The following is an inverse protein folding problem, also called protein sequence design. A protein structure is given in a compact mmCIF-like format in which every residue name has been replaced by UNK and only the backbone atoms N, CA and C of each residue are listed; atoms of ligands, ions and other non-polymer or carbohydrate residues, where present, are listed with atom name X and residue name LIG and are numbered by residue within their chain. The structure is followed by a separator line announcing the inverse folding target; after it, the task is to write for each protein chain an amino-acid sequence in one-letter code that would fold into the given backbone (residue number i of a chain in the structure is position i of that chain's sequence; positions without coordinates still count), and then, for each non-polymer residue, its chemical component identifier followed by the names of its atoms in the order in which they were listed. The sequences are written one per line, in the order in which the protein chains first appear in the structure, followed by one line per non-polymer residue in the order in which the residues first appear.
data_IF_674527092041
#
_entry.id   IF_674527092041
#
_cell.length_a   1.000
_cell.length_b   1.000
_cell.length_c   1.000
_cell.angle_alpha   90.00
_cell.angle_beta   90.00
_cell.angle_gamma   90.00
#
_symmetry.space_group_name_H-M   'P 1'
#
loop_
_entity.id
_entity.type
_entity.pdbx_description
1 polymer ?
#
# COMPACT_ATOMS: atom_id res chain seq x y z
N UNK A 1 -15.45 -19.93 -51.56
CA UNK A 1 -16.73 -19.17 -50.02
C UNK A 1 -16.08 -18.14 -49.60
N UNK A 2 -16.65 -17.16 -49.81
CA UNK A 2 -16.11 -15.96 -49.19
C UNK A 2 -16.28 -15.97 -47.30
N UNK A 3 -15.13 -16.25 -46.66
CA UNK A 3 -15.66 -15.43 -45.42
C UNK A 3 -15.85 -14.18 -45.02
N UNK A 4 -17.14 -14.12 -44.47
CA UNK A 4 -18.13 -13.00 -44.61
C UNK A 4 -17.40 -11.42 -43.66
N UNK A 5 -17.34 -10.67 -44.04
CA UNK A 5 -16.86 -9.59 -43.65
C UNK A 5 -17.63 -9.59 -42.14
N UNK A 6 -17.95 -9.89 -40.78
CA UNK A 6 -18.20 -9.97 -39.97
C UNK A 6 -17.38 -8.69 -39.39
N UNK A 7 -18.13 -7.38 -39.58
CA UNK A 7 -17.40 -6.03 -38.67
C UNK A 7 -17.51 -6.14 -37.57
N UNK A 8 -16.07 -6.42 -37.10
CA UNK A 8 -15.50 -6.20 -35.57
C UNK A 8 -15.51 -5.26 -34.84
N UNK A 9 -16.06 -5.25 -34.10
CA UNK A 9 -16.74 -4.24 -33.02
C UNK A 9 -14.97 -3.51 -32.17
N UNK A 10 -14.90 -2.17 -32.03
CA UNK A 10 -13.94 -1.56 -31.86
C UNK A 10 -14.27 -1.60 -30.12
N UNK A 11 -12.86 -1.72 -29.42
CA UNK A 11 -12.99 -1.25 -27.71
C UNK A 11 -11.56 -0.91 -27.83
N UNK A 12 -11.64 0.06 -26.94
CA UNK A 12 -10.66 0.50 -25.91
C UNK A 12 -9.96 -0.11 -24.99
N UNK A 13 -8.94 0.75 -24.60
CA UNK A 13 -8.13 -0.23 -23.58
C UNK A 13 -8.66 -0.67 -21.95
N UNK A 14 -9.96 -0.44 -21.94
CA UNK A 14 -10.73 -0.41 -20.83
C UNK A 14 -12.22 -0.61 -21.75
N UNK A 15 -12.92 -1.44 -21.24
CA UNK A 15 -14.39 -1.42 -21.69
C UNK A 15 -15.07 -2.00 -20.10
N UNK A 16 -16.85 -1.88 -20.15
CA UNK A 16 -17.58 -2.36 -19.65
C UNK A 16 -17.84 -3.44 -19.99
N UNK A 17 -18.14 -5.09 -19.44
CA UNK A 17 -18.78 -5.68 -20.19
C UNK A 17 -19.86 -6.60 -18.68
N UNK A 18 -20.73 -7.31 -19.10
CA UNK A 18 -21.44 -8.06 -18.37
C UNK A 18 -21.17 -9.30 -18.53
N UNK A 19 -21.36 -10.54 -17.09
CA UNK A 19 -21.53 -11.73 -17.37
C UNK A 19 -22.64 -11.92 -16.74
N UNK A 20 -23.81 -12.62 -17.42
CA UNK A 20 -24.76 -12.71 -17.00
C UNK A 20 -25.10 -13.78 -15.77
N UNK A 21 -24.43 -14.96 -16.32
CA UNK A 21 -24.29 -16.24 -15.48
C UNK A 21 -23.88 -16.38 -14.26
N UNK A 22 -23.00 -15.05 -13.86
CA UNK A 22 -22.43 -14.83 -12.66
C UNK A 22 -23.62 -13.62 -11.88
N UNK A 23 -23.88 -13.55 -12.69
CA UNK A 23 -25.43 -12.03 -11.76
C UNK A 23 -24.18 -10.79 -12.00
N UNK A 24 -23.29 -10.48 -12.66
CA UNK A 24 -23.03 -9.38 -13.08
C UNK A 24 -23.12 -8.64 -14.24
N UNK A 25 -24.28 -7.92 -13.68
CA UNK A 25 -24.49 -7.02 -15.04
C UNK A 25 -23.59 -5.74 -14.95
N UNK A 26 -22.48 -5.62 -14.92
CA UNK A 26 -21.86 -5.12 -15.52
C UNK A 26 -19.99 -4.74 -14.64
N UNK A 27 -18.87 -5.03 -15.16
CA UNK A 27 -17.77 -5.49 -14.50
C UNK A 27 -16.69 -5.11 -15.74
N UNK A 28 -16.00 -4.27 -15.06
CA UNK A 28 -14.93 -3.20 -15.89
C UNK A 28 -13.87 -4.05 -16.20
N UNK A 29 -13.25 -4.30 -17.57
CA UNK A 29 -12.43 -5.09 -18.02
C UNK A 29 -11.05 -3.97 -18.40
N UNK A 30 -10.02 -4.79 -17.93
CA UNK A 30 -8.81 -3.82 -19.06
C UNK A 30 -8.65 -4.96 -19.99
N UNK A 31 -8.56 -4.64 -21.18
CA UNK A 31 -8.13 -5.30 -22.57
C UNK A 31 -6.80 -5.58 -22.29
N UNK A 32 -6.27 -6.76 -22.52
CA UNK A 32 -5.04 -7.27 -22.28
C UNK A 32 -4.74 -8.28 -23.65
N UNK A 33 -4.29 -8.09 -24.50
CA UNK A 33 -3.80 -9.11 -25.70
C UNK A 33 -3.00 -9.94 -25.43
N UNK A 34 -2.27 -9.52 -24.35
CA UNK A 34 -0.81 -9.93 -24.41
C UNK A 34 -1.55 -11.69 -23.13
N UNK A 35 -2.57 -11.19 -22.50
CA UNK A 35 -3.13 -12.73 -21.69
C UNK A 35 -3.66 -13.35 -22.80
N UNK A 36 -3.40 -14.92 -22.66
CA UNK A 36 -3.78 -15.52 -23.48
C UNK A 36 -6.06 -15.84 -23.09
N UNK A 37 -6.20 -16.44 -21.91
CA UNK A 37 -7.15 -16.37 -21.16
C UNK A 37 -7.85 -15.43 -20.45
N UNK A 38 -8.91 -14.81 -20.31
CA UNK A 38 -8.97 -13.74 -19.25
C UNK A 38 -9.46 -14.24 -17.94
N UNK A 39 -9.22 -13.22 -16.74
CA UNK A 39 -9.10 -13.43 -16.01
C UNK A 39 -10.29 -12.50 -15.14
N UNK A 40 -10.67 -13.28 -13.88
CA UNK A 40 -11.12 -12.68 -12.88
C UNK A 40 -11.16 -12.88 -11.41
N UNK A 41 -11.10 -11.20 -10.83
CA UNK A 41 -11.09 -11.49 -10.02
C UNK A 41 -12.48 -12.34 -9.20
N UNK A 42 -11.69 -13.16 -7.65
CA UNK A 42 -12.47 -14.43 -7.28
C UNK A 42 -11.72 -14.61 -5.80
N UNK A 43 -12.68 -14.38 -4.82
CA UNK A 43 -11.81 -14.90 -3.61
C UNK A 43 -12.85 -15.92 -2.78
N UNK A 44 -12.44 -16.43 -1.77
CA UNK A 44 -13.18 -17.57 -1.06
C UNK A 44 -13.60 -18.80 -2.22
N UNK A 45 -12.28 -19.23 -3.32
CA UNK A 45 -12.52 -20.26 -4.27
C UNK A 45 -12.35 -21.76 -3.35
N UNK A 46 -13.70 -22.59 -3.55
CA UNK A 46 -14.32 -24.09 -2.58
C UNK A 46 -14.46 -24.40 -3.87
N UNK A 47 -13.75 -25.58 -4.12
CA UNK A 47 -14.42 -26.53 -4.99
C UNK A 47 -15.08 -27.41 -4.31
N UNK A 48 -16.50 -27.61 -5.40
CA UNK A 48 -17.27 -28.84 -4.85
C UNK A 48 -17.86 -29.90 -6.09
N UNK A 49 -18.67 -30.75 -5.89
CA UNK A 49 -18.81 -32.09 -6.69
C UNK A 49 -20.62 -31.70 -6.52
N UNK A 50 -21.14 -31.70 -7.91
CA UNK A 50 -22.70 -31.25 -8.29
C UNK A 50 -23.00 -32.86 -9.26
N UNK A 51 -23.74 -33.80 -8.65
CA UNK A 51 -24.08 -34.94 -9.78
C UNK A 51 -22.74 -35.51 -9.82
N UNK A 52 -21.72 -35.44 -9.73
CA UNK A 52 -20.48 -36.03 -10.30
C UNK A 52 -19.68 -35.48 -11.14
N UNK A 53 -19.98 -33.95 -11.36
CA UNK A 53 -19.24 -32.93 -12.40
C UNK A 53 -18.63 -32.66 -11.12
N UNK A 54 -17.72 -31.48 -11.36
CA UNK A 54 -16.97 -30.72 -11.03
C UNK A 54 -17.18 -28.91 -10.82
N UNK A 55 -17.40 -28.42 -10.02
CA UNK A 55 -17.68 -27.21 -9.19
C UNK A 55 -16.97 -26.72 -8.40
N UNK A 56 -17.03 -25.19 -9.00
CA UNK A 56 -16.28 -24.21 -7.84
C UNK A 56 -17.34 -23.27 -7.57
N UNK A 57 -17.20 -23.10 -6.17
CA UNK A 57 -17.63 -21.92 -5.74
C UNK A 57 -17.32 -20.83 -5.49
N UNK A 58 -17.57 -19.48 -5.62
CA UNK A 58 -16.18 -18.45 -5.05
C UNK A 58 -16.90 -17.12 -4.66
N UNK A 59 -16.60 -15.58 -4.49
CA UNK A 59 -17.16 -15.03 -4.21
C UNK A 59 -16.04 -13.76 -4.91
N UNK A 60 -17.01 -12.59 -5.43
CA UNK A 60 -16.65 -11.90 -6.23
C UNK A 60 -17.12 -10.38 -5.55
N UNK A 61 -16.11 -9.57 -5.53
CA UNK A 61 -16.00 -7.62 -5.80
C UNK A 61 -16.41 -7.35 -7.29
N UNK A 62 -17.34 -7.06 -7.79
CA UNK A 62 -18.07 -7.32 -9.96
C UNK A 62 -17.32 -5.85 -9.67
N UNK A 63 -17.35 -4.51 -8.66
CA UNK A 63 -17.28 -3.16 -8.81
C UNK A 63 -15.73 -2.72 -8.51
N UNK A 64 -15.11 -1.80 -9.25
CA UNK A 64 -13.71 -1.80 -8.99
C UNK A 64 -13.80 -0.96 -7.70
N UNK A 65 -13.06 -1.16 -6.93
CA UNK A 65 -12.21 -0.54 -5.77
C UNK A 65 -13.58 -0.73 -4.90
N UNK A 66 -14.86 -1.41 -5.07
CA UNK A 66 -15.49 -1.66 -3.99
C UNK A 66 -15.71 -3.43 -3.71
N UNK A 67 -15.20 -3.06 -1.68
CA UNK A 67 -15.51 -4.47 -1.38
C UNK A 67 -16.79 -4.54 -0.60
N UNK A 68 -17.57 -3.88 -0.65
CA UNK A 68 -19.05 -3.81 0.13
C UNK A 68 -19.93 -4.96 -0.68
N UNK A 69 -20.06 -4.94 -1.59
CA UNK A 69 -20.78 -5.80 -2.98
C UNK A 69 -19.83 -6.86 -2.96
N UNK A 70 -20.30 -8.46 -2.71
CA UNK A 70 -20.30 -9.58 -2.72
C UNK A 70 -21.15 -10.58 -3.11
N UNK A 71 -21.04 -10.82 -4.38
CA UNK A 71 -21.62 -11.61 -5.66
C UNK A 71 -21.05 -13.32 -4.82
N UNK A 72 -22.16 -14.21 -4.78
CA UNK A 72 -21.48 -15.11 -4.36
C UNK A 72 -21.81 -16.02 -6.25
N UNK A 73 -20.99 -16.93 -6.24
CA UNK A 73 -21.02 -17.71 -8.02
C UNK A 73 -20.37 -18.79 -8.01
N UNK A 74 -21.20 -19.58 -8.56
CA UNK A 74 -21.03 -21.50 -8.82
C UNK A 74 -20.92 -21.20 -10.11
N UNK A 75 -19.61 -22.23 -10.73
CA UNK A 75 -19.84 -22.74 -11.94
C UNK A 75 -19.71 -24.16 -12.05
N UNK A 76 -19.50 -25.08 -13.17
CA UNK A 76 -18.64 -25.74 -13.55
C UNK A 76 -17.43 -26.06 -13.86
N UNK A 77 -16.44 -26.46 -13.68
CA UNK A 77 -14.77 -26.28 -13.74
C UNK A 77 -14.50 -27.31 -14.45
N UNK A 78 -14.49 -26.30 -15.81
CA UNK A 78 -13.56 -26.87 -17.01
C UNK A 78 -12.45 -27.26 -17.22
N UNK A 79 -11.37 -26.88 -16.58
CA UNK A 79 -10.11 -27.12 -16.86
C UNK A 79 -9.25 -26.78 -15.25
N UNK A 80 -8.24 -27.00 -15.37
CA UNK A 80 -7.20 -26.14 -14.47
C UNK A 80 -5.75 -25.60 -15.21
N UNK A 81 -5.59 -24.66 -15.12
CA UNK A 81 -4.24 -24.16 -15.55
C UNK A 81 -3.58 -23.83 -14.81
N UNK A 82 -2.02 -24.06 -15.09
CA UNK A 82 -1.10 -23.06 -14.93
C UNK A 82 -0.63 -21.37 -15.55
N UNK A 83 -1.06 -20.98 -14.61
CA UNK A 83 -0.64 -19.41 -15.41
C UNK A 83 0.35 -18.81 -14.95
N UNK A 84 0.98 -18.38 -15.26
CA UNK A 84 2.25 -17.83 -15.34
C UNK A 84 2.27 -16.08 -14.60
N UNK A 85 2.48 -15.30 -14.12
CA UNK A 85 2.75 -13.69 -13.94
C UNK A 85 3.89 -13.29 -14.80
N UNK A 86 4.00 -12.18 -14.58
CA UNK A 86 4.73 -11.75 -15.71
C UNK A 86 6.46 -11.80 -14.96
N UNK A 87 6.51 -12.09 -13.60
CA UNK A 87 7.26 -12.22 -12.57
C UNK A 87 7.85 -13.70 -13.06
N UNK A 88 7.07 -14.85 -13.68
CA UNK A 88 7.49 -16.08 -13.99
C UNK A 88 6.67 -16.93 -12.99
N UNK A 89 6.46 -16.84 -12.02
CA UNK A 89 5.48 -17.28 -10.96
C UNK A 89 4.56 -17.90 -11.75
N UNK A 90 4.42 -19.45 -11.09
CA UNK A 90 3.11 -20.18 -11.46
C UNK A 90 2.44 -20.57 -10.59
N UNK A 91 0.53 -20.35 -10.99
CA UNK A 91 -0.25 -20.89 -10.11
C UNK A 91 -1.46 -21.20 -11.02
N UNK A 92 -1.69 -22.41 -10.15
CA UNK A 92 -2.73 -23.39 -10.77
C UNK A 92 -4.43 -22.86 -10.47
N UNK A 93 -5.11 -21.99 -11.43
CA UNK A 93 -6.03 -22.03 -11.40
C UNK A 93 -6.96 -22.49 -11.91
N UNK A 94 -8.53 -22.43 -11.40
CA UNK A 94 -9.63 -22.96 -12.00
C UNK A 94 -9.82 -22.25 -12.99
N UNK A 95 -10.67 -22.90 -14.03
CA UNK A 95 -11.05 -22.24 -15.84
C UNK A 95 -12.22 -22.65 -15.67
N UNK A 96 -13.45 -21.68 -15.48
CA UNK A 96 -14.83 -22.19 -16.09
C UNK A 96 -14.91 -21.29 -17.32
N UNK A 97 -16.22 -21.54 -17.77
CA UNK A 97 -17.20 -20.77 -18.74
C UNK A 97 -18.24 -20.02 -18.49
N UNK A 98 -18.09 -18.89 -19.09
CA UNK A 98 -19.40 -18.30 -19.02
C UNK A 98 -19.81 -17.18 -20.72
N UNK A 99 -21.01 -17.01 -20.28
CA UNK A 99 -21.39 -16.01 -21.20
C UNK A 99 -20.89 -14.83 -21.11
N UNK A 100 -20.37 -14.11 -21.75
CA UNK A 100 -19.86 -12.33 -21.72
C UNK A 100 -20.66 -11.45 -22.86
N UNK A 101 -21.05 -10.85 -22.70
CA UNK A 101 -21.82 -10.00 -23.48
C UNK A 101 -21.51 -8.28 -23.18
N UNK A 102 -20.75 -7.85 -24.66
CA UNK A 102 -20.22 -6.38 -24.83
C UNK A 102 -20.96 -5.79 -26.30
N UNK A 103 -21.66 -4.72 -25.56
CA UNK A 103 -22.55 -3.76 -26.34
C UNK A 103 -24.15 -4.94 -26.73
N UNK A 104 -24.19 -5.00 -27.87
CA UNK A 104 -24.76 -5.86 -28.60
C UNK A 104 -24.73 -7.42 -28.71
N UNK A 105 -23.48 -8.02 -29.03
CA UNK A 105 -22.59 -8.79 -28.91
C UNK A 105 -22.40 -9.86 -27.62
N UNK A 106 -23.05 -10.84 -27.79
CA UNK A 106 -22.77 -12.02 -26.67
C UNK A 106 -22.35 -13.31 -26.92
N UNK A 107 -21.47 -14.04 -26.31
CA UNK A 107 -20.39 -15.18 -27.01
C UNK A 107 -19.66 -15.84 -25.35
N UNK A 108 -19.28 -16.81 -25.71
CA UNK A 108 -18.94 -17.57 -24.52
C UNK A 108 -17.03 -17.40 -24.29
N UNK A 109 -16.98 -17.69 -23.27
CA UNK A 109 -15.34 -17.59 -22.99
C UNK A 109 -15.01 -18.19 -21.97
N UNK A 110 -13.62 -18.58 -21.65
CA UNK A 110 -12.96 -19.23 -20.78
C UNK A 110 -12.25 -17.93 -19.59
N UNK A 111 -12.83 -18.15 -18.53
CA UNK A 111 -11.96 -17.00 -17.69
C UNK A 111 -11.40 -18.36 -16.20
N UNK A 112 -10.24 -17.60 -16.00
CA UNK A 112 -9.26 -18.42 -15.18
C UNK A 112 -9.99 -17.24 -13.75
N UNK A 113 -9.87 -18.09 -12.67
CA UNK A 113 -10.57 -17.56 -11.14
C UNK A 113 -9.05 -17.49 -10.40
N UNK A 114 -8.57 -16.20 -10.06
CA UNK A 114 -7.94 -15.31 -9.16
C UNK A 114 -7.92 -14.63 -8.29
N UNK A 115 -7.09 -14.20 -6.97
CA UNK A 115 -7.39 -13.10 -6.12
C UNK A 115 -6.21 -12.53 -7.07
N UNK A 116 -7.16 -11.13 -7.17
CA UNK A 116 -7.06 -9.99 -7.84
C UNK A 116 -7.35 -8.67 -7.15
N UNK A 117 -7.36 -8.67 -5.84
CA UNK A 117 -7.51 -7.43 -4.60
C UNK A 117 -6.46 -6.53 -4.55
N UNK A 118 -5.13 -7.19 -5.05
CA UNK A 118 -4.16 -6.23 -4.87
C UNK A 118 -3.85 -5.70 -6.04
N UNK A 119 -4.80 -6.12 -7.42
CA UNK A 119 -4.65 -5.44 -8.98
C UNK A 119 -5.70 -4.40 -9.48
N UNK A 120 -5.41 -3.69 -9.70
CA UNK A 120 -5.99 -2.79 -10.38
C UNK A 120 -7.51 -2.69 -11.12
N UNK A 121 -7.49 -4.15 -11.65
CA UNK A 121 -8.41 -4.28 -12.84
C UNK A 121 -9.36 -6.12 -11.68
N UNK A 122 -10.98 -6.15 -11.59
CA UNK A 122 -11.47 -7.32 -11.68
C UNK A 122 -11.33 -8.06 -12.51
N UNK A 123 -11.22 -7.59 -14.00
CA UNK A 123 -11.40 -8.45 -15.08
C UNK A 123 -10.31 -8.15 -15.77
N UNK A 124 -9.42 -9.04 -16.38
CA UNK A 124 -9.03 -9.43 -17.67
C UNK A 124 -9.76 -9.35 -18.83
N UNK A 125 -9.88 -9.36 -19.85
CA UNK A 125 -10.40 -9.77 -21.36
C UNK A 125 -9.01 -9.68 -22.17
N UNK A 126 -8.98 -11.23 -22.15
CA UNK A 126 -7.89 -11.88 -22.87
C UNK A 126 -7.61 -12.09 -24.38
N UNK A 127 -6.82 -12.44 -25.22
CA UNK A 127 -7.21 -12.50 -26.61
C UNK A 127 -7.58 -13.70 -27.20
N UNK A 128 -7.62 -15.26 -26.47
CA UNK A 128 -8.90 -16.19 -27.01
C UNK A 128 -10.42 -15.57 -26.54
N UNK A 129 -10.79 -14.84 -25.81
CA UNK A 129 -12.13 -13.71 -25.57
C UNK A 129 -12.02 -12.93 -26.89
N UNK A 130 -11.18 -13.03 -27.44
CA UNK A 130 -11.24 -11.74 -28.21
C UNK A 130 -10.85 -11.86 -29.50
N UNK A 131 -10.68 -13.37 -29.71
CA UNK A 131 -10.25 -13.74 -31.59
C UNK A 131 -11.73 -13.22 -32.56
N UNK A 132 -10.90 -13.08 -33.45
CA UNK A 132 -12.00 -12.98 -34.61
C UNK A 132 -13.45 -11.97 -34.32
N UNK A 133 -13.45 -11.34 -33.29
CA UNK A 133 -14.54 -10.37 -32.71
C UNK A 133 -14.37 -9.03 -32.72
N UNK A 134 -12.94 -8.84 -32.20
CA UNK A 134 -13.04 -7.49 -31.59
C UNK A 134 -11.66 -6.44 -32.70
N UNK A 135 -11.42 -5.26 -32.39
CA UNK A 135 -10.73 -5.00 -32.65
C UNK A 135 -9.89 -3.62 -31.63
N UNK A 136 -8.91 -3.54 -31.23
CA UNK A 136 -8.59 -2.91 -30.05
C UNK A 136 -7.92 -1.66 -30.17
N UNK A 137 -8.47 -0.66 -30.06
CA UNK A 137 -7.94 0.45 -30.43
C UNK A 137 -7.02 1.11 -28.62
N UNK A 138 -5.61 1.08 -28.75
CA UNK A 138 -5.33 1.14 -27.55
C UNK A 138 -5.10 2.77 -27.37
N UNK A 139 -5.51 3.72 -27.87
CA UNK A 139 -5.57 5.37 -27.50
C UNK A 139 -6.73 5.66 -27.25
N UNK A 140 -8.01 4.53 -26.96
CA UNK A 140 -9.60 4.88 -26.97
C UNK A 140 -9.65 4.43 -25.60
N UNK A 141 -10.75 4.33 -24.73
CA UNK A 141 -11.12 4.20 -23.51
C UNK A 141 -12.41 4.32 -23.41
N UNK A 142 -13.55 3.18 -22.65
CA UNK A 142 -14.70 3.05 -22.66
C UNK A 142 -15.83 3.42 -24.43
N UNK A 143 -15.13 2.55 -25.49
CA UNK A 143 -15.44 2.72 -26.63
C UNK A 143 -17.48 2.35 -26.35
N UNK A 144 -17.40 1.26 -25.91
CA UNK A 144 -18.95 0.96 -25.52
C UNK A 144 -20.04 1.77 -24.67
N UNK A 145 -19.28 2.66 -24.36
CA UNK A 145 -20.32 3.91 -23.25
C UNK A 145 -19.71 3.64 -21.93
N UNK A 146 -20.04 4.67 -21.13
CA UNK A 146 -19.81 4.79 -19.53
C UNK A 146 -20.92 4.55 -19.18
N UNK A 147 -20.87 3.66 -17.83
CA UNK A 147 -21.90 3.49 -17.41
C UNK A 147 -21.10 4.72 -15.33
N UNK A 148 -22.29 5.34 -15.48
CA UNK A 148 -22.34 5.77 -13.54
C UNK A 148 -22.21 5.24 -12.73
N UNK A 149 -21.93 5.85 -11.93
CA UNK A 149 -21.87 5.41 -10.28
C UNK A 149 -23.10 5.13 -10.07
N UNK A 150 -24.52 6.46 -10.14
CA UNK A 150 -25.78 5.88 -10.11
C UNK A 150 -25.85 4.81 -10.87
N UNK A 151 -25.54 3.96 -12.01
CA UNK A 151 -26.34 3.30 -12.80
C UNK A 151 -25.89 1.74 -12.08
N UNK A 152 -24.59 1.76 -11.52
CA UNK A 152 -23.89 0.92 -11.15
C UNK A 152 -24.53 0.65 -9.95
N UNK A 153 -24.92 1.29 -9.12
CA UNK A 153 -25.58 1.35 -7.75
C UNK A 153 -26.97 0.63 -8.10
N UNK A 154 -27.70 1.08 -9.24
CA UNK A 154 -29.30 0.71 -9.66
C UNK A 154 -29.30 -0.64 -10.30
N UNK A 155 -28.40 -0.94 -10.93
CA UNK A 155 -28.02 -2.51 -11.76
C UNK A 155 -27.57 -3.30 -10.25
N UNK A 156 -26.76 -3.02 -9.37
CA UNK A 156 -26.64 -3.88 -8.62
C UNK A 156 -27.32 -4.30 -7.04
N UNK A 157 -28.37 -2.95 -7.14
CA UNK A 157 -29.55 -3.02 -6.12
C UNK A 157 -28.93 -2.32 -5.07
N UNK A 158 -27.62 -1.58 -4.90
CA UNK A 158 -26.58 -1.63 -3.90
C UNK A 158 -28.03 -0.51 -3.01
N UNK A 159 -28.43 -0.43 -1.50
CA UNK A 159 -28.95 0.68 -0.79
C UNK A 159 -27.74 1.55 -0.52
N UNK A 160 -27.88 3.17 -0.99
CA UNK A 160 -27.20 3.40 -0.18
C UNK A 160 -27.51 3.62 1.29
N UNK A 161 -26.74 3.05 2.54
CA UNK A 161 -26.61 3.26 3.75
C UNK A 161 -26.47 4.91 3.64
N UNK A 162 -27.04 5.59 4.43
CA UNK A 162 -26.70 7.33 4.87
C UNK A 162 -25.99 6.80 5.55
N UNK A 163 -24.42 7.60 5.00
CA UNK A 163 -23.41 7.16 6.22
C UNK A 163 -23.60 7.70 7.29
N UNK A 164 -23.45 6.94 8.27
CA UNK A 164 -23.68 7.47 10.05
C UNK A 164 -22.63 7.24 10.55
N UNK A 165 -21.01 7.18 9.81
CA UNK A 165 -19.97 6.15 10.39
C UNK A 165 -19.14 8.05 10.70
N UNK A 166 -17.87 7.80 11.54
CA UNK A 166 -17.64 9.06 11.69
C UNK A 166 -16.85 9.93 10.23
N UNK A 167 -16.71 11.09 10.48
CA UNK A 167 -16.45 11.97 9.79
C UNK A 167 -14.37 11.81 9.39
N UNK A 168 -13.81 11.39 8.56
CA UNK A 168 -12.49 11.07 8.76
C UNK A 168 -11.93 11.64 7.14
N UNK A 169 -10.99 12.88 7.80
CA UNK A 169 -9.76 13.43 6.36
C UNK A 169 -8.81 12.34 6.42
N UNK A 170 -8.04 12.58 5.34
CA UNK A 170 -7.08 11.90 4.69
C UNK A 170 -5.96 12.97 4.11
N UNK A 171 -5.11 14.08 4.68
CA UNK A 171 -4.58 14.78 4.58
C UNK A 171 -3.20 14.11 4.05
N UNK A 172 -3.07 14.54 2.56
CA UNK A 172 -1.72 13.58 1.81
C UNK A 172 -1.63 14.70 1.14
N UNK A 173 -0.26 14.84 0.00
CA UNK A 173 -0.06 15.21 -1.76
C UNK A 173 -0.79 14.74 -2.51
N UNK A 174 -0.89 13.61 -2.69
CA UNK A 174 -0.99 12.76 -4.36
C UNK A 174 -2.10 11.75 -3.22
N UNK A 175 -3.41 11.79 -3.64
CA UNK A 175 -5.04 10.90 -3.84
C UNK A 175 -4.67 9.37 -4.61
N UNK A 176 -3.85 9.79 -5.55
CA UNK A 176 -3.53 8.70 -6.65
C UNK A 176 -2.83 7.53 -6.29
N UNK A 177 -1.82 7.28 -4.68
CA UNK A 177 -0.99 6.70 -4.47
C UNK A 177 -1.85 5.30 -4.06
N UNK A 178 -1.24 4.20 -4.12
CA UNK A 178 -2.08 3.01 -3.30
C UNK A 178 -2.50 3.04 -2.29
N UNK A 179 -1.50 3.63 -1.21
CA UNK A 179 -1.72 3.94 -0.03
C UNK A 179 -2.80 4.19 0.53
N UNK A 180 -3.35 6.09 -0.53
CA UNK A 180 -3.97 6.87 0.10
C UNK A 180 -5.24 6.13 -0.41
N UNK A 181 -5.68 5.55 -2.16
CA UNK A 181 -6.82 5.09 -2.39
C UNK A 181 -7.39 4.43 -1.30
N UNK A 182 -5.85 3.17 -1.16
CA UNK A 182 -6.94 1.84 0.26
C UNK A 182 -7.14 2.59 1.34
N UNK A 183 -6.92 3.23 2.16
CA UNK A 183 -7.39 4.29 3.20
C UNK A 183 -8.72 4.36 2.58
N UNK A 184 -8.97 5.26 2.01
CA UNK A 184 -9.94 6.58 1.43
C UNK A 184 -11.23 4.96 1.61
N UNK A 185 -10.82 4.19 0.52
CA UNK A 185 -11.91 3.01 0.06
C UNK A 185 -11.91 2.16 1.46
N UNK A 186 -11.08 2.00 2.64
CA UNK A 186 -11.06 1.09 3.80
C UNK A 186 -12.51 1.57 4.83
N UNK A 187 -11.99 3.29 4.51
CA UNK A 187 -13.02 4.28 5.66
C UNK A 187 -14.56 3.82 5.03
N UNK A 188 -14.83 4.14 3.48
CA UNK A 188 -15.95 3.98 2.81
C UNK A 188 -16.72 3.04 2.99
N UNK A 189 -15.45 1.51 2.91
CA UNK A 189 -16.06 0.27 3.08
C UNK A 189 -16.42 0.23 4.79
N UNK A 190 -16.02 0.64 5.77
CA UNK A 190 -16.87 0.71 6.86
C UNK A 190 -17.55 2.02 7.64
N UNK A 191 -17.97 2.52 6.18
CA UNK A 191 -19.35 3.62 6.30
C UNK A 191 -19.16 4.78 7.18
N UNK A 192 -17.76 5.37 6.67
CA UNK A 192 -17.73 6.40 7.32
C UNK A 192 -17.49 7.33 5.99
N UNK A 193 -17.80 8.52 6.69
CA UNK A 193 -17.36 9.92 5.55
C UNK A 193 -15.92 10.14 5.10
N UNK A 194 -15.31 10.07 4.20
CA UNK A 194 -13.91 9.87 3.80
C UNK A 194 -13.82 11.46 3.13
N UNK A 195 -12.87 12.05 3.31
CA UNK A 195 -12.54 13.47 2.88
C UNK A 195 -11.02 13.40 2.41
N UNK A 196 -10.69 13.38 1.60
CA UNK A 196 -9.10 14.14 1.00
C UNK A 196 -8.98 15.54 1.26
N UNK A 197 -8.06 15.48 1.80
CA UNK A 197 -7.29 17.06 1.80
C UNK A 197 -5.77 17.22 1.37
N UNK A 198 -5.63 17.66 0.71
CA UNK A 198 -4.12 17.93 -0.02
C UNK A 198 -3.50 18.91 0.89
N UNK A 199 -2.26 18.67 1.34
CA UNK A 199 -1.74 19.27 2.41
C UNK A 199 -1.56 21.19 1.62
N UNK A 200 -1.25 21.21 0.28
CA UNK A 200 -0.93 22.40 -0.31
C UNK A 200 -1.98 23.29 -0.86
N UNK A 201 -3.10 22.65 -0.60
CA UNK A 201 -4.58 23.04 -0.92
C UNK A 201 -4.86 23.99 0.64
N UNK A 202 -4.19 22.94 1.71
CA UNK A 202 -4.79 23.73 2.99
C UNK A 202 -4.40 25.03 3.71
N UNK A 203 -5.09 26.50 4.24
CA UNK A 203 -4.68 26.54 4.93
C UNK A 203 -5.09 26.98 6.51
N UNK A 204 -4.60 27.74 7.36
CA UNK A 204 -5.30 27.92 9.01
C UNK A 204 -5.61 29.19 9.35
N UNK A 205 -6.18 29.02 9.90
CA UNK A 205 -6.84 30.30 10.59
C UNK A 205 -5.92 30.14 12.00
N UNK A 206 -5.07 31.14 12.69
CA UNK A 206 -4.72 30.59 13.99
C UNK A 206 -5.38 31.68 14.79
N UNK A 207 -6.50 31.54 15.59
CA UNK A 207 -7.23 32.44 16.62
C UNK A 207 -7.33 31.38 17.68
N UNK A 208 -7.51 32.16 18.81
CA UNK A 208 -7.32 31.31 20.34
C UNK A 208 -9.15 30.86 20.74
N UNK A 209 -10.11 31.70 19.87
CA UNK A 209 -11.66 31.33 20.10
C UNK A 209 -12.11 30.06 19.18
N UNK A 210 -11.52 30.35 17.94
CA UNK A 210 -12.32 29.79 16.92
C UNK A 210 -11.02 29.60 15.62
N UNK A 211 -10.04 28.40 15.90
CA UNK A 211 -8.99 27.87 15.11
C UNK A 211 -9.92 27.41 14.46
N UNK A 212 -9.50 27.51 13.14
CA UNK A 212 -10.23 27.04 11.63
C UNK A 212 -9.11 26.46 10.88
N UNK A 213 -9.32 25.30 10.39
CA UNK A 213 -8.32 24.91 8.58
C UNK A 213 -9.40 25.04 7.44
N UNK A 214 -8.80 25.98 6.61
CA UNK A 214 -9.43 26.42 5.30
C UNK A 214 -8.83 25.27 4.18
N UNK A 215 -9.91 24.97 3.17
CA UNK A 215 -9.33 24.10 1.77
C UNK A 215 -9.43 25.16 0.87
N UNK A 216 -8.66 24.93 -0.02
CA UNK A 216 -9.13 25.78 -1.51
C UNK A 216 -10.42 25.43 -1.95
N UNK A 217 -10.47 27.05 -2.36
CA UNK A 217 -11.67 27.57 -2.04
C UNK A 217 -12.63 28.49 -1.67
N UNK A 218 -12.03 28.72 0.08
CA UNK A 218 -12.81 28.71 0.81
C UNK A 218 -13.75 27.95 1.89
N UNK A 219 -13.40 27.12 2.03
CA UNK A 219 -14.31 26.25 2.34
C UNK A 219 -14.16 25.60 4.00
N UNK A 220 -14.49 25.64 4.86
CA UNK A 220 -14.09 26.01 6.29
C UNK A 220 -14.02 24.00 6.30
N UNK A 221 -12.77 23.59 6.55
CA UNK A 221 -12.64 22.35 6.92
C UNK A 221 -13.53 21.93 8.49
N UNK A 222 -14.48 21.73 9.04
CA UNK A 222 -15.30 21.78 9.89
C UNK A 222 -15.61 20.05 10.24
N UNK A 223 -15.99 19.34 11.58
CA UNK A 223 -16.74 18.68 11.88
C UNK A 223 -16.05 17.04 11.14
N UNK A 224 -14.24 17.28 11.67
CA UNK A 224 -13.81 15.72 11.37
C UNK A 224 -13.80 15.02 12.40
N UNK A 225 -14.16 14.01 13.28
CA UNK A 225 -13.69 13.29 14.34
C UNK A 225 -12.15 13.00 14.11
N UNK A 226 -11.68 12.44 12.84
CA UNK A 226 -10.65 12.19 12.64
C UNK A 226 -9.35 12.71 11.59
N UNK A 227 -8.40 12.63 11.52
CA UNK A 227 -7.51 12.97 10.41
C UNK A 227 -6.24 11.88 9.96
N UNK A 228 -5.93 10.93 9.19
CA UNK A 228 -4.73 10.50 8.72
C UNK A 228 -3.63 11.37 8.01
N UNK A 229 -3.05 11.26 8.51
CA UNK A 229 -1.87 12.23 7.90
C UNK A 229 -0.73 11.54 6.87
N UNK A 230 -0.66 11.68 6.12
CA UNK A 230 0.33 11.08 4.76
C UNK A 230 1.20 12.21 4.48
N UNK A 231 2.24 12.70 5.42
CA UNK A 231 2.83 13.47 5.15
C UNK A 231 4.69 13.00 4.28
N UNK A 232 4.59 13.56 3.49
CA UNK A 232 6.25 13.21 2.51
C UNK A 232 6.85 14.00 3.50
N UNK A 233 8.24 13.47 3.45
CA UNK A 233 9.53 14.10 4.10
C UNK A 233 9.69 15.54 3.58
N UNK A 234 9.30 16.10 2.65
CA UNK A 234 9.70 17.40 1.90
C UNK A 234 8.59 18.61 2.35
N UNK A 235 7.44 17.71 2.95
CA UNK A 235 6.27 18.85 3.50
C UNK A 235 6.09 18.14 4.97
N UNK A 236 6.94 17.73 5.76
CA UNK A 236 7.45 17.81 6.87
C UNK A 236 6.59 18.56 8.06
N UNK A 237 7.28 19.67 7.82
CA UNK A 237 7.36 21.22 8.21
C UNK A 237 5.90 21.71 8.36
N UNK A 238 4.96 21.64 7.30
CA UNK A 238 3.61 22.18 7.10
C UNK A 238 2.63 21.50 6.95
N UNK A 239 2.78 20.06 6.98
CA UNK A 239 2.13 18.65 7.30
C UNK A 239 1.73 18.91 9.24
N UNK A 240 3.05 19.14 9.50
CA UNK A 240 2.97 18.85 11.26
C UNK A 240 2.08 19.67 11.56
N UNK A 241 2.49 21.27 10.82
CA UNK A 241 1.22 22.15 11.19
C UNK A 241 -0.14 22.45 11.63
N UNK A 242 -0.52 21.81 9.96
CA UNK A 242 -1.90 21.03 9.95
C UNK A 242 -2.15 20.32 11.12
N UNK A 243 -1.48 19.20 10.99
CA UNK A 243 -1.76 18.21 11.99
C UNK A 243 -2.50 18.74 13.22
N UNK A 244 -1.09 19.33 13.84
CA UNK A 244 -1.36 20.71 15.09
C UNK A 244 -2.36 21.56 15.25
N UNK A 245 -2.81 21.55 13.87
CA UNK A 245 -4.43 23.02 13.96
C UNK A 245 -5.10 21.85 14.11
N UNK A 246 -5.02 20.45 13.63
CA UNK A 246 -6.44 19.14 13.85
C UNK A 246 -6.47 19.00 15.08
N UNK A 247 -5.02 18.97 15.50
CA UNK A 247 -5.32 18.22 17.00
C UNK A 247 -5.20 19.79 18.24
N UNK A 248 -5.25 20.93 17.58
CA UNK A 248 -5.91 21.75 18.87
C UNK A 248 -7.61 21.94 18.22
N UNK A 249 -8.03 21.71 17.23
CA UNK A 249 -9.41 21.95 17.09
C UNK A 249 -9.88 20.45 17.58
N UNK A 250 -9.45 19.88 18.82
CA UNK A 250 -10.04 18.95 18.79
C UNK A 250 -10.53 17.38 18.03
N UNK A 251 -9.78 17.04 17.01
CA UNK A 251 -10.07 16.02 16.07
C UNK A 251 -8.66 14.97 16.28
N UNK A 252 -8.85 13.66 16.57
CA UNK A 252 -8.03 12.91 16.43
C UNK A 252 -6.98 12.92 15.13
N UNK A 253 -5.62 12.20 15.28
CA UNK A 253 -4.44 11.97 14.94
C UNK A 253 -3.52 11.28 14.51
N UNK A 254 -4.28 10.14 13.19
CA UNK A 254 -3.14 9.03 13.14
C UNK A 254 -2.72 9.27 12.72
N UNK A 255 -1.26 9.24 12.43
CA UNK A 255 -0.44 9.71 13.86
C UNK A 255 -0.46 11.29 14.05
N UNK A 256 -0.19 11.07 15.57
CA UNK A 256 -0.20 13.14 16.13
C UNK A 256 0.87 13.80 15.34
N UNK A 257 1.08 14.42 15.38
CA UNK A 257 2.02 15.63 14.64
C UNK A 257 3.48 15.51 15.60
N UNK A 258 3.45 15.29 16.74
CA UNK A 258 4.74 15.24 17.58
C UNK A 258 5.25 14.05 17.15
N UNK A 259 4.72 12.91 17.26
CA UNK A 259 4.79 11.30 16.78
C UNK A 259 5.74 11.61 15.59
N UNK A 260 5.28 12.30 14.49
CA UNK A 260 5.59 12.64 12.86
C UNK A 260 6.92 13.04 12.76
N UNK A 261 6.74 14.17 13.60
CA UNK A 261 7.97 15.01 13.84
C UNK A 261 9.27 14.68 14.45
N UNK A 262 8.97 13.18 15.53
CA UNK A 262 10.10 12.77 16.10
C UNK A 262 10.55 11.52 15.06
N UNK A 263 9.81 11.36 14.33
CA UNK A 263 10.19 9.89 13.56
C UNK A 263 10.73 9.97 11.80
N UNK A 264 10.62 11.78 12.20
CA UNK A 264 11.47 12.73 10.58
C UNK A 264 13.02 12.55 11.07
N UNK A 265 13.40 13.40 12.34
CA UNK A 265 14.32 13.15 12.87
C UNK A 265 14.87 11.98 13.41
N UNK A 266 15.81 11.64 12.58
CA UNK A 266 17.16 9.98 12.07
C UNK A 266 17.65 9.75 13.90
N UNK A 267 18.33 11.11 13.93
CA UNK A 267 18.87 11.32 15.46
C UNK A 267 17.95 11.24 16.24
N UNK A 268 17.45 12.41 16.54
CA UNK A 268 16.41 12.36 17.98
C UNK A 268 15.81 11.03 17.94
N UNK A 269 15.03 10.30 16.75
CA UNK A 269 14.99 8.99 17.10
C UNK A 269 15.63 7.94 17.37
N UNK A 270 16.53 7.78 17.44
CA UNK A 270 17.36 6.97 17.69
C UNK A 270 18.13 7.25 18.92
N UNK A 271 18.43 8.48 19.23
CA UNK A 271 18.77 8.66 20.13
C UNK A 271 16.98 8.14 21.67
N UNK A 272 16.13 8.74 20.94
CA UNK A 272 15.22 8.01 22.05
C UNK A 272 15.10 6.83 22.47
N UNK A 273 14.99 5.92 20.92
CA UNK A 273 14.91 4.37 20.87
C UNK A 273 16.67 3.52 21.96
N UNK A 274 17.10 4.38 21.66
CA UNK A 274 18.65 3.97 22.91
C UNK A 274 18.04 4.07 24.23
N UNK A 275 17.54 5.51 24.35
CA UNK A 275 17.36 5.87 25.94
C UNK A 275 15.79 4.69 26.83
N UNK A 276 15.20 4.39 25.61
CA UNK A 276 14.23 3.13 25.71
C UNK A 276 14.20 1.64 25.87
N UNK A 277 15.70 2.00 26.22
CA UNK A 277 16.42 0.52 25.98
C UNK A 277 16.10 -0.58 24.80
N UNK A 278 16.26 0.04 23.89
CA UNK A 278 15.84 -0.39 22.34
C UNK A 278 17.43 -1.03 21.87
N UNK A 279 17.66 -2.44 21.03
CA UNK A 279 18.77 -2.65 20.64
C UNK A 279 18.61 -1.61 19.07
N UNK A 280 19.81 -1.07 18.99
CA UNK A 280 20.02 -0.41 17.56
C UNK A 280 21.53 -1.03 16.96
N UNK A 281 22.25 -0.72 15.91
CA UNK A 281 23.13 -1.08 15.31
C UNK A 281 24.09 0.27 15.47
N UNK A 282 25.57 -0.44 16.04
CA UNK A 282 26.28 0.89 16.81
C UNK A 282 26.44 1.66 15.43
N UNK A 283 25.87 3.23 16.44
CA UNK A 283 25.87 4.23 15.15
C UNK A 283 27.20 5.40 16.05
N UNK A 284 27.77 5.82 15.16
CA UNK A 284 28.23 7.57 15.19
C UNK A 284 27.54 8.30 14.57
N UNK A 285 27.55 9.42 15.03
CA UNK A 285 26.54 10.75 14.74
C UNK A 285 27.91 11.92 14.82
N UNK A 286 27.78 12.46 13.09
CA UNK A 286 28.96 13.59 13.86
C UNK A 286 28.71 15.21 12.50
N UNK A 287 28.43 16.43 13.29
CA UNK A 287 28.28 17.33 12.17
C UNK A 287 29.66 17.73 11.74
N UNK A 288 29.87 17.82 10.56
CA UNK A 288 30.92 17.82 10.00
C UNK A 288 32.29 17.60 10.44
N UNK A 289 32.35 16.25 10.92
CA UNK A 289 33.69 15.68 11.79
C UNK A 289 34.54 16.46 11.21
N UNK A 290 36.16 16.94 12.16
CA UNK A 290 36.94 17.53 11.71
C UNK A 290 38.12 15.87 11.19
N UNK A 291 37.90 15.22 12.47
CA UNK A 291 38.70 13.53 12.43
C UNK A 291 38.27 13.00 11.89
N UNK A 292 37.82 12.46 10.32
CA UNK A 292 37.02 11.33 9.91
C UNK A 292 37.48 9.70 10.49
N UNK A 293 38.67 9.87 11.01
CA UNK A 293 39.36 8.37 11.27
C UNK A 293 38.46 8.12 12.48
N UNK A 294 38.56 8.91 13.63
CA UNK A 294 37.99 8.58 14.89
C UNK A 294 36.50 8.13 14.45
N UNK A 295 35.53 9.06 13.78
CA UNK A 295 34.37 8.64 13.23
C UNK A 295 34.17 7.00 12.66
N UNK A 296 35.39 7.00 11.94
CA UNK A 296 35.45 5.25 11.53
C UNK A 296 35.28 4.02 12.60
N UNK A 297 36.58 4.70 13.26
CA UNK A 297 36.72 3.75 14.53
C UNK A 297 35.53 3.81 15.95
N UNK A 298 34.63 4.77 15.53
CA UNK A 298 33.72 4.80 16.82
C UNK A 298 32.68 3.65 16.76
N UNK A 299 32.61 3.17 15.12
CA UNK A 299 31.86 2.28 14.44
C UNK A 299 32.20 0.82 14.21
N UNK A 300 33.42 0.51 15.35
CA UNK A 300 34.21 -0.78 14.82
C UNK A 300 35.08 -0.93 13.05
N UNK A 301 35.11 0.32 12.52
CA UNK A 301 35.97 0.30 11.17
C UNK A 301 34.96 -0.16 9.91
N UNK A 302 35.48 -0.55 8.93
CA UNK A 302 34.76 -0.52 8.07
C UNK A 302 34.68 -2.32 7.60
N UNK A 303 33.85 -2.94 6.95
CA UNK A 303 32.47 -2.15 6.93
C UNK A 303 31.69 -1.82 7.47
N UNK A 304 31.10 -0.39 6.73
CA UNK A 304 30.48 0.78 7.45
C UNK A 304 29.36 1.14 6.48
N UNK A 305 27.99 1.42 6.99
CA UNK A 305 27.25 2.39 6.24
C UNK A 305 27.07 3.91 6.96
N UNK A 306 27.01 4.76 5.68
CA UNK A 306 27.31 5.82 5.85
C UNK A 306 25.75 6.62 5.67
N UNK A 307 25.15 7.21 6.32
CA UNK A 307 23.42 7.79 5.60
C UNK A 307 23.93 9.22 6.34
N UNK A 308 23.19 10.04 5.40
CA UNK A 308 22.80 11.36 5.12
C UNK A 308 21.31 11.60 6.03
N UNK A 309 21.49 12.61 7.10
CA UNK A 309 19.98 12.91 7.26
C UNK A 309 19.59 13.13 6.91
N UNK A 310 20.00 14.26 6.18
CA UNK A 310 18.98 14.98 4.71
C UNK A 310 18.34 14.14 3.33
N UNK A 311 17.16 13.97 3.45
CA UNK A 311 16.84 12.91 2.13
C UNK A 311 15.62 11.86 2.93
N UNK A 312 14.91 11.10 1.49
CA UNK A 312 14.26 10.62 1.75
C UNK A 312 14.22 8.99 1.21
N UNK A 313 13.72 8.15 1.26
CA UNK A 313 13.94 6.91 0.80
C UNK A 313 15.76 6.68 0.03
N UNK A 314 15.95 6.30 1.23
CA UNK A 314 17.51 5.80 0.58
C UNK A 314 18.81 6.63 -0.09
N UNK A 315 18.35 7.36 -0.54
CA UNK A 315 18.74 8.60 -1.09
C UNK A 315 19.50 8.81 -0.09
N UNK A 316 21.27 8.53 -0.08
CA UNK A 316 22.18 9.07 0.57
C UNK A 316 22.70 8.18 1.90
N UNK A 317 22.36 6.84 1.66
CA UNK A 317 22.73 5.51 2.24
C UNK A 317 24.05 5.16 1.31
N UNK A 318 25.30 5.08 1.75
CA UNK A 318 26.27 4.42 1.13
C UNK A 318 27.10 3.22 2.01
N UNK A 319 27.15 2.28 0.84
CA UNK A 319 27.80 1.24 1.76
C UNK A 319 29.37 1.24 1.55
N UNK A 320 30.36 1.70 2.40
CA UNK A 320 31.98 1.66 2.73
C UNK A 320 32.80 0.52 2.84
N UNK A 321 32.85 -0.25 1.78
CA UNK A 321 33.28 -1.70 2.09
C UNK A 321 34.83 -1.71 2.69
N UNK A 322 35.52 -0.90 2.45
CA UNK A 322 37.05 -0.28 2.96
C UNK A 322 36.73 1.47 3.89
N UNK A 323 37.78 1.22 4.63
CA UNK A 323 38.19 2.30 5.73
C UNK A 323 38.28 3.62 4.81
N UNK A 324 39.62 3.23 3.30
CA UNK A 324 39.66 4.31 2.27
C UNK A 324 38.16 4.73 1.63
N UNK A 325 37.23 4.06 1.49
CA UNK A 325 36.14 4.12 0.40
C UNK A 325 35.10 5.46 1.65
N UNK A 326 34.95 4.69 2.40
CA UNK A 326 34.39 5.28 3.93
C UNK A 326 34.80 7.04 4.27
N UNK A 327 35.89 7.12 4.41
CA UNK A 327 37.02 8.15 4.61
C UNK A 327 36.57 9.06 3.17
N UNK A 328 36.46 8.57 2.05
CA UNK A 328 36.08 9.10 0.44
C UNK A 328 34.82 9.63 0.40
N UNK A 329 34.03 8.85 0.85
CA UNK A 329 32.52 9.41 0.82
C UNK A 329 32.00 10.48 2.37
N UNK A 330 33.08 9.83 3.66
CA UNK A 330 32.59 11.29 5.09
C UNK A 330 32.93 12.25 4.22
N UNK A 331 34.26 12.64 3.59
CA UNK A 331 34.91 13.75 3.47
C UNK A 331 34.18 14.40 1.88
N UNK A 332 33.30 13.88 1.08
CA UNK A 332 32.78 14.22 -0.01
C UNK A 332 31.20 14.83 0.79
N UNK A 333 30.64 14.07 1.88
CA UNK A 333 29.44 14.69 2.51
C UNK A 333 29.91 16.21 3.28
N UNK A 334 31.12 16.07 3.99
CA UNK A 334 31.71 17.19 4.41
C UNK A 334 31.81 18.57 3.75
N UNK A 335 32.09 18.38 2.46
CA UNK A 335 32.35 19.67 1.35
C UNK A 335 30.80 19.98 0.96
N UNK A 336 30.11 19.00 0.99
CA UNK A 336 28.61 19.65 1.22
C UNK A 336 27.79 20.55 2.54
N UNK A 337 28.86 20.16 3.51
CA UNK A 337 27.89 20.52 5.04
C UNK A 337 27.12 19.60 5.10
N UNK A 338 26.85 18.57 4.95
CA UNK A 338 25.62 17.65 5.01
C UNK A 338 25.81 16.98 6.87
N UNK A 339 24.46 16.66 7.25
CA UNK A 339 24.92 16.15 8.45
C UNK A 339 24.64 14.35 8.04
N UNK A 340 25.72 13.93 8.67
CA UNK A 340 25.97 12.22 8.28
C UNK A 340 25.90 11.85 9.65
N UNK A 341 25.54 10.21 9.77
CA UNK A 341 25.88 9.41 10.37
C UNK A 341 26.18 8.38 9.74
N UNK A 342 27.10 7.65 10.83
CA UNK A 342 27.73 6.13 10.13
C UNK A 342 27.50 4.99 11.12
N UNK A 343 27.01 3.54 10.96
CA UNK A 343 27.05 2.41 11.40
C UNK A 343 27.38 1.50 10.73
N UNK A 344 27.49 0.57 11.63
CA UNK A 344 27.90 -0.38 11.36
C UNK A 344 27.18 -1.02 11.07
N UNK A 345 28.27 -2.07 9.56
CA UNK A 345 27.73 -3.01 8.33
C UNK A 345 27.32 -4.65 9.46
N UNK A 346 25.70 -4.63 9.01
CA UNK A 346 25.40 -6.04 9.79
C UNK A 346 25.47 -7.22 8.19
N UNK A 347 26.74 -7.28 8.14
CA UNK A 347 26.76 -8.38 7.08
C UNK A 347 26.09 -9.78 7.14
N UNK A 348 26.00 -10.20 8.19
CA UNK A 348 25.37 -11.49 8.60
C UNK A 348 23.86 -11.77 8.24
N UNK A 349 23.21 -10.38 8.06
CA UNK A 349 22.13 -9.80 7.17
C UNK A 349 21.78 -10.35 6.36
N UNK A 350 23.00 -10.63 5.51
CA UNK A 350 22.96 -10.87 4.04
C UNK A 350 22.17 -9.98 3.16
N UNK A 351 22.10 -8.66 3.18
CA UNK A 351 21.14 -7.76 2.32
C UNK A 351 19.35 -7.47 2.78
N UNK A 352 19.14 -9.11 4.03
CA UNK A 352 17.85 -9.02 4.37
C UNK A 352 17.21 -8.47 5.34
N UNK A 353 16.15 -7.78 5.57
CA UNK A 353 15.66 -6.93 6.64
C UNK A 353 14.09 -6.97 6.91
N UNK A 354 13.57 -7.12 7.93
CA UNK A 354 12.04 -6.86 8.14
C UNK A 354 11.36 -5.89 8.16
N UNK A 355 10.13 -5.72 7.82
CA UNK A 355 9.35 -4.35 8.44
C UNK A 355 8.41 -5.00 8.70
N UNK A 356 7.98 -5.43 10.17
CA UNK A 356 6.91 -5.29 11.11
C UNK A 356 6.31 -3.89 10.87
N UNK A 357 4.56 -3.93 10.60
CA UNK A 357 3.81 -3.05 10.75
C UNK A 357 3.03 -3.29 12.05
N UNK A 358 2.69 -2.12 12.64
CA UNK A 358 2.56 -1.59 14.29
C UNK A 358 1.20 -0.64 13.97
N UNK A 359 -0.06 -1.74 14.19
CA UNK A 359 -1.27 -0.46 14.83
C UNK A 359 -1.35 -0.99 16.14
N UNK A 360 -1.85 0.20 16.99
CA UNK A 360 -2.05 0.36 18.36
C UNK A 360 -1.50 -0.76 19.15
N UNK A 361 -0.52 -0.40 18.96
CA UNK A 361 0.68 -1.50 19.35
C UNK A 361 0.85 -3.57 19.41
N UNK A 362 0.41 -3.63 18.04
CA UNK A 362 -0.11 -5.19 18.03
C UNK A 362 0.97 -5.10 16.38
N UNK A 363 1.54 -5.92 16.35
CA UNK A 363 2.02 -6.37 14.94
C UNK A 363 1.38 -6.74 14.02
N UNK A 364 0.77 -6.44 13.26
CA UNK A 364 -0.47 -6.45 12.22
C UNK A 364 -0.38 -7.29 11.23
N UNK A 365 1.01 -7.25 10.39
CA UNK A 365 1.70 -8.02 9.20
C UNK A 365 3.61 -7.71 9.24
N UNK A 366 3.78 -8.55 9.12
CA UNK A 366 5.40 -8.56 8.60
C UNK A 366 5.82 -9.29 7.25
N UNK A 367 7.22 -8.38 6.65
CA UNK A 367 7.32 -8.77 5.34
C UNK A 367 8.26 -9.02 5.60
N UNK A 368 9.81 -10.09 4.92
CA UNK A 368 11.32 -9.80 4.59
C UNK A 368 11.61 -9.25 3.55
N UNK A 369 12.04 -7.97 3.20
CA UNK A 369 12.83 -7.52 2.23
C UNK A 369 13.98 -7.84 1.85
N UNK A 370 14.37 -8.00 0.59
CA UNK A 370 15.76 -8.95 0.36
C UNK A 370 16.02 -7.89 -1.12
N UNK A 371 17.39 -7.43 -0.92
CA UNK A 371 17.67 -6.69 -1.81
C UNK A 371 17.92 -7.49 -3.02
N UNK A 372 18.25 -6.56 -4.03
CA UNK A 372 19.13 -7.44 -5.47
C UNK A 372 19.80 -7.94 -5.68
N UNK A 373 20.75 -8.91 -6.64
CA UNK A 373 21.99 -8.96 -6.52
C UNK A 373 23.27 -7.58 -7.24
N UNK A 374 23.80 -7.57 -5.66
CA UNK A 374 25.09 -6.29 -5.93
C UNK A 374 24.02 -5.04 -5.30
N UNK A 375 22.84 -5.30 -4.82
CA UNK A 375 22.50 -4.28 -3.95
C UNK A 375 22.24 -4.75 -2.43
N UNK A 376 22.58 -3.62 -1.77
CA UNK A 376 22.68 -4.54 0.17
C UNK A 376 21.17 -3.18 0.89
N UNK A 377 20.46 -2.55 0.15
CA UNK A 377 19.35 -2.16 0.81
C UNK A 377 18.22 -2.68 -0.04
N UNK A 378 17.53 -2.89 1.16
CA UNK A 378 16.54 -4.30 0.85
C UNK A 378 14.81 -3.23 0.71
N UNK A 379 15.42 -2.05 -0.30
CA UNK A 379 14.21 -1.16 -0.53
C UNK A 379 13.42 -1.13 -1.44
N UNK A 380 11.86 -1.82 -1.39
CA UNK A 380 10.98 -2.14 -2.61
C UNK A 380 11.38 -1.25 -3.86
N UNK A 381 11.36 0.27 -3.59
CA UNK A 381 11.31 1.21 -4.51
C UNK A 381 12.90 0.84 -5.20
N UNK A 382 13.68 0.31 -5.15
CA UNK A 382 14.83 0.16 -5.52
C UNK A 382 14.96 -1.20 -6.09
N UNK A 383 13.92 -2.16 -6.14
CA UNK A 383 13.81 -3.58 -6.67
C UNK A 383 13.95 -4.58 -6.09
N UNK A 384 13.92 -4.26 -4.87
CA UNK A 384 13.76 -5.35 -3.19
C UNK A 384 12.60 -6.30 -3.55
N UNK A 385 12.64 -7.87 -3.32
CA UNK A 385 11.46 -8.21 -3.35
C UNK A 385 10.83 -8.44 -1.98
N UNK A 386 9.86 -8.70 -1.75
CA UNK A 386 8.96 -8.70 -0.23
C UNK A 386 8.28 -10.05 -0.48
N UNK A 387 8.87 -10.70 0.55
CA UNK A 387 8.10 -12.24 0.95
C UNK A 387 7.63 -11.92 2.55
N UNK A 388 6.66 -12.95 2.48
CA UNK A 388 5.78 -13.45 4.15
C UNK A 388 6.92 -13.93 4.94
N UNK A 389 6.88 -13.23 5.74
CA UNK A 389 8.19 -13.81 6.90
C UNK A 389 7.09 -14.06 8.08
N UNK A 390 8.02 -15.07 8.66
CA UNK A 390 7.42 -15.37 10.15
C UNK A 390 8.36 -14.86 11.03
N UNK A 391 7.60 -13.76 12.01
CA UNK A 391 8.65 -13.06 12.98
C UNK A 391 9.10 -14.02 14.79
N UNK A 392 9.65 -13.66 14.83
CA UNK A 392 10.06 -14.20 16.35
C UNK A 392 8.92 -13.71 17.44
N UNK A 393 9.21 -14.03 18.64
CA UNK A 393 8.72 -13.07 20.10
C UNK A 393 9.23 -11.91 20.07
N UNK A 394 10.84 -11.51 20.29
CA UNK A 394 11.81 -10.73 20.46
C UNK A 394 11.76 -9.52 19.45
N UNK A 395 10.94 -10.12 18.52
CA UNK A 395 11.18 -9.20 16.87
C UNK A 395 9.85 -8.52 16.88
N UNK A 396 8.77 -9.06 17.45
CA UNK A 396 7.67 -8.21 17.78
C UNK A 396 7.77 -7.31 18.84
N UNK A 397 8.35 -7.79 19.67
CA UNK A 397 8.09 -7.28 20.85
C UNK A 397 9.16 -5.84 21.20
N UNK A 398 10.46 -5.93 20.29
CA UNK A 398 11.16 -4.99 19.85
C UNK A 398 10.29 -3.74 19.11
N UNK A 399 9.71 -4.33 18.02
CA UNK A 399 8.88 -3.57 16.70
C UNK A 399 7.29 -2.76 17.72
N UNK A 400 6.90 -3.83 18.45
CA UNK A 400 5.70 -2.78 19.60
C UNK A 400 6.31 -1.71 20.36
N UNK A 401 7.89 -1.90 21.24
CA UNK A 401 8.09 -1.12 22.36
C UNK A 401 8.98 0.01 21.27
N UNK A 402 9.12 -0.17 20.28
CA UNK A 402 9.91 0.90 19.48
C UNK A 402 8.30 1.69 18.87
N UNK A 403 7.55 1.09 18.28
CA UNK A 403 6.11 2.32 18.02
C UNK A 403 5.94 2.80 18.94
N UNK A 404 5.55 1.79 20.34
CA UNK A 404 5.36 3.15 21.37
C UNK A 404 6.44 3.94 22.27
N UNK A 405 7.54 3.91 22.12
CA UNK A 405 8.38 4.80 22.15
C UNK A 405 8.42 6.15 21.37
N UNK A 406 8.10 6.09 20.81
CA UNK A 406 7.90 7.22 19.27
C UNK A 406 6.09 7.86 19.43
N UNK A 407 5.55 6.89 20.42
CA UNK A 407 4.18 7.52 20.21
C UNK A 407 3.31 7.18 18.86
N UNK A 408 3.80 6.08 18.23
CA UNK A 408 3.37 5.96 16.93
C UNK A 408 2.07 4.72 17.04
N UNK A 409 0.25 5.36 17.10
CA UNK A 409 -0.63 4.63 16.49
C UNK A 409 -0.10 3.89 15.24
N UNK A 410 0.06 4.42 14.27
CA UNK A 410 0.41 3.50 13.09
C UNK A 410 1.83 3.64 12.97
N UNK A 411 2.43 2.60 12.89
CA UNK A 411 4.06 2.46 12.42
C UNK A 411 4.51 1.36 11.67
N UNK A 412 5.43 1.38 10.64
CA UNK A 412 6.33 0.49 10.14
C UNK A 412 7.39 0.58 10.48
N UNK A 413 8.57 -0.69 10.97
CA UNK A 413 9.36 -0.75 12.28
C UNK A 413 10.48 -2.09 11.36
N UNK A 414 11.52 -1.45 10.94
CA UNK A 414 12.65 -1.96 10.57
C UNK A 414 13.65 -2.49 11.38
N UNK A 415 13.97 -4.27 10.89
CA UNK A 415 14.85 -4.89 11.95
C UNK A 415 15.65 -5.58 11.66
N UNK A 416 16.80 -5.52 11.31
CA UNK A 416 17.91 -6.25 10.76
C UNK A 416 18.35 -7.31 12.40
N UNK A 417 18.67 -8.43 11.76
CA UNK A 417 19.01 -9.64 12.02
C UNK A 417 20.00 -9.74 12.25
N UNK A 418 20.72 -10.09 13.86
CA UNK A 418 22.18 -9.82 13.92
C UNK A 418 22.69 -11.29 14.74
N UNK A 419 23.76 -11.47 14.71
CA UNK A 419 24.67 -12.67 15.81
C UNK A 419 24.00 -12.51 16.77
N UNK A 420 23.57 -11.22 17.49
CA UNK A 420 23.39 -11.15 19.06
C UNK A 420 21.95 -10.85 19.25
N UNK A 421 21.37 -10.73 18.64
CA UNK A 421 19.91 -10.50 18.18
C UNK A 421 19.05 -9.49 16.97
N UNK A 422 17.65 -9.10 17.38
CA UNK A 422 17.12 -8.03 15.90
C UNK A 422 17.57 -7.08 16.61
N UNK A 423 18.26 -6.07 15.77
CA UNK A 423 18.44 -5.10 15.98
C UNK A 423 17.47 -3.95 15.17
N UNK A 424 17.22 -3.06 15.94
CA UNK A 424 16.41 -1.57 15.10
C UNK A 424 17.08 -0.62 14.07
N UNK A 425 16.32 -0.75 13.17
CA UNK A 425 17.21 0.09 12.13
C UNK A 425 16.20 1.74 11.98
N UNK A 426 14.87 1.75 11.92
CA UNK A 426 14.11 3.04 11.53
C UNK A 426 12.46 2.39 12.09
N UNK A 427 12.57 3.63 12.53
CA UNK A 427 10.67 3.76 12.59
C UNK A 427 10.15 4.76 12.08
N UNK A 428 9.15 4.11 10.82
CA UNK A 428 8.77 5.24 10.02
C UNK A 428 6.80 5.43 10.53
N UNK A 429 6.65 6.98 10.33
CA UNK A 429 5.34 7.21 10.80
C UNK A 429 4.33 7.58 9.62
N UNK A 430 4.87 6.83 8.37
CA UNK A 430 3.79 7.37 7.45
C UNK A 430 3.86 5.64 6.37
N UNK A 431 4.20 4.53 6.83
CA UNK A 431 4.41 3.37 6.07
C UNK A 431 3.60 2.95 4.90
N UNK A 432 4.44 3.19 3.73
CA UNK A 432 3.59 2.22 2.56
C UNK A 432 2.91 1.12 3.00
N UNK A 433 1.39 0.71 2.03
CA UNK A 433 0.44 -0.07 2.36
C UNK A 433 0.94 -1.31 1.09
N UNK A 434 1.29 -0.58 -0.32
CA UNK A 434 1.28 -1.39 -1.30
C UNK A 434 1.83 -2.90 -1.16
N UNK A 435 3.57 -2.49 -0.77
CA UNK A 435 4.14 -3.84 -0.45
C UNK A 435 4.15 -5.00 0.51
N UNK A 436 3.12 -4.28 1.55
CA UNK A 436 2.91 -5.20 2.68
C UNK A 436 1.58 -6.06 2.22
N UNK A 437 0.11 -4.82 1.93
CA UNK A 437 -0.83 -5.81 1.42
C UNK A 437 -0.57 -6.59 0.54
N UNK A 438 0.31 -6.25 -0.24
CA UNK A 438 0.49 -7.24 -1.67
C UNK A 438 1.04 -8.50 -1.43
N UNK A 439 2.20 -8.67 -0.41
CA UNK A 439 2.70 -9.88 0.25
C UNK A 439 1.99 -10.44 0.87
N UNK A 440 1.39 -9.82 2.00
CA UNK A 440 0.56 -10.44 3.06
C UNK A 440 -1.10 -10.71 3.03
N UNK A 441 -1.56 -10.19 2.09
CA UNK A 441 -2.86 -10.30 1.99
C UNK A 441 -4.03 -10.13 2.47
N UNK A 442 -3.32 -9.17 3.68
CA UNK A 442 -3.93 -8.81 4.75
C UNK A 442 -4.51 -7.04 4.49
N UNK A 443 -5.25 -6.80 4.61
CA UNK A 443 -6.40 -5.77 4.62
C UNK A 443 -5.69 -4.28 5.75
N UNK A 444 -4.58 -3.81 5.61
CA UNK A 444 -3.87 -3.20 7.10
C UNK A 444 -4.50 -2.07 6.97
N UNK A 445 -5.68 -1.26 5.56
CA UNK A 445 -6.18 -0.09 5.25
C UNK A 445 -7.02 -0.04 6.75
N UNK A 446 -8.15 -1.51 6.76
CA UNK A 446 -8.98 -1.33 7.37
C UNK A 446 -8.91 -1.63 8.79
N UNK A 447 -7.15 -2.38 8.81
CA UNK A 447 -6.88 -2.17 10.51
C UNK A 447 -6.75 -0.74 10.86
N UNK A 448 -5.86 -0.11 10.04
CA UNK A 448 -6.11 1.54 10.42
C UNK A 448 -6.89 1.96 10.58
N UNK A 449 -8.57 1.99 10.09
CA UNK A 449 -9.86 2.57 10.52
C UNK A 449 -10.28 2.24 11.31
N UNK A 450 -9.86 0.66 11.91
CA UNK A 450 -10.16 -0.11 12.86
C UNK A 450 -9.66 0.72 13.76
N UNK A 451 -8.41 1.13 14.03
CA UNK A 451 -7.76 1.50 14.97
C UNK A 451 -8.39 2.74 15.50
N UNK A 452 -8.86 3.66 14.76
CA UNK A 452 -9.43 5.43 14.73
C UNK A 452 -10.76 5.17 14.80
N UNK A 453 -11.74 4.05 15.20
CA UNK A 453 -13.07 3.53 15.77
C UNK A 453 -12.34 3.16 17.37
N UNK A 454 -11.86 2.48 17.37
CA UNK A 454 -11.60 1.94 18.56
C UNK A 454 -11.32 3.00 19.66
N UNK A 455 -10.24 4.33 19.11
CA UNK A 455 -9.69 5.27 19.91
C UNK A 455 -10.61 6.18 20.06
N UNK A 456 -11.99 6.39 18.91
CA UNK A 456 -13.19 7.24 19.30
C UNK A 456 -14.21 6.21 19.74
N UNK A 457 -13.74 5.63 20.32
CA UNK A 457 -14.95 4.73 20.61
C UNK A 457 -16.30 4.25 19.75
N UNK A 458 -16.54 4.56 18.59
CA UNK A 458 -17.22 4.77 17.77
C UNK A 458 -17.33 2.99 17.66
N UNK A 459 -19.08 2.39 17.61
CA UNK A 459 -19.63 1.84 17.49
C UNK A 459 -20.56 1.26 16.08
N UNK A 460 -20.18 0.73 15.31
CA UNK A 460 -21.45 0.17 14.20
C UNK A 460 -22.65 -0.06 14.32
N UNK A 461 -23.51 0.94 14.32
CA UNK A 461 -24.86 0.48 14.28
C UNK A 461 -25.08 -0.62 13.68
N UNK A 462 -25.06 -1.87 13.85
CA UNK A 462 -25.30 -3.02 13.39
C UNK A 462 -27.03 -3.20 13.43
#
# INVERSE_FOLDING_TARGET
MNVSDVKKMIIGSEEWCAIPQLLMPAVKVRVDSGAKTSALHAFNIQPFKRENIAWVAFEVHPIQGNRKLILRCEAPVVDRRVVKNSSGQGEKRYVIKSLIRMSDQTWEIEITLTNRDSMGYRMLLGREAMNGRVLVDPSASMELGRISESDLIQMYGISQTPKSGLKIGLLASNRELYSNKRIMQAGEERGHDMRFYNIQDCYMKLDDERPEVHYRGGEIVSELDAVIPRIRPSATFYGCALTRQFESMGVYTQNSSLAISQSRDKLFSLQLLIKCGLDIPLTGFAYSPIDTNELIDMVGGAPLIVKLLEGSQGRGVVLAETRKAAESVINAFKAVKANLLVQEFIKEAGGKDLRLFVINGKVTAAIQREAAPGEFRANIHQGATATVVRVTADEKKLAVRAAKAMGLAVAGVDIIRSKTGPLLLEVNSSPGLEGIEGATEKDVAKMMIQAIEQELKWKSAD
#
